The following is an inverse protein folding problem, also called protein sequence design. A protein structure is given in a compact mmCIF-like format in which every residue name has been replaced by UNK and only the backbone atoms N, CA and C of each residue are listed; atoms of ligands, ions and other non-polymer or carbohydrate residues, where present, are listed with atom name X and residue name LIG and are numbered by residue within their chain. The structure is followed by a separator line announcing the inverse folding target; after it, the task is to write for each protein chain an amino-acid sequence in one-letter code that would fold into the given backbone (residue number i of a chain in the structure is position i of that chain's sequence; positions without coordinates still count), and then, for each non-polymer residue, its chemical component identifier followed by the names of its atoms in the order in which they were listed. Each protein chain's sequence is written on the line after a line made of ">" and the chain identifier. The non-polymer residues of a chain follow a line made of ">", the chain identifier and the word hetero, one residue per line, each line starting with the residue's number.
data_IF_868173641396
#
_entry.id   IF_868173641396
#
_cell.length_a   1.000
_cell.length_b   1.000
_cell.length_c   1.000
_cell.angle_alpha   90.00
_cell.angle_beta   90.00
_cell.angle_gamma   90.00
#
_symmetry.space_group_name_H-M   'P 1'
#
loop_
_entity.id
_entity.type
_entity.pdbx_description
1 polymer ?
#
# COMPACT_ATOMS: atom_id res chain seq x y z
N UNK A 1 -24.35 14.19 -62.76
CA UNK A 1 -24.38 15.39 -61.18
C UNK A 1 -25.10 14.27 -60.12
N UNK A 2 -24.19 13.61 -59.47
CA UNK A 2 -24.91 12.29 -58.06
C UNK A 2 -24.12 12.83 -57.02
N UNK A 3 -24.41 13.42 -55.99
CA UNK A 3 -24.18 13.70 -54.72
C UNK A 3 -24.39 12.66 -53.85
N UNK A 4 -23.36 12.17 -53.17
CA UNK A 4 -23.15 11.16 -52.49
C UNK A 4 -23.62 11.88 -50.84
N UNK A 5 -24.65 11.82 -50.04
CA UNK A 5 -24.57 11.74 -49.20
C UNK A 5 -24.08 11.13 -48.07
N UNK A 6 -23.15 11.77 -47.35
CA UNK A 6 -21.94 11.12 -46.04
C UNK A 6 -22.99 11.29 -44.84
N UNK A 7 -23.34 10.55 -43.84
CA UNK A 7 -23.92 9.91 -42.69
C UNK A 7 -22.92 10.08 -42.27
N UNK A 8 -22.60 10.85 -40.88
CA UNK A 8 -21.95 10.92 -39.60
C UNK A 8 -22.82 10.48 -38.72
N UNK A 9 -22.10 9.17 -38.26
CA UNK A 9 -22.56 8.52 -37.02
C UNK A 9 -21.92 9.33 -35.51
N UNK A 10 -22.77 9.39 -35.03
CA UNK A 10 -22.57 10.44 -33.80
C UNK A 10 -21.79 9.03 -32.62
N UNK A 11 -20.74 9.07 -32.28
CA UNK A 11 -20.69 8.01 -30.94
C UNK A 11 -21.09 8.57 -29.74
N UNK A 12 -21.79 8.28 -29.03
CA UNK A 12 -21.86 8.37 -27.96
C UNK A 12 -20.93 8.16 -27.04
N UNK A 13 -20.26 8.86 -26.14
CA UNK A 13 -18.81 8.51 -25.13
C UNK A 13 -20.15 8.63 -24.22
N UNK A 14 -20.32 7.12 -23.73
CA UNK A 14 -20.69 6.85 -22.47
C UNK A 14 -19.62 7.25 -21.54
N UNK A 15 -19.54 8.50 -20.30
CA UNK A 15 -18.90 8.33 -19.52
C UNK A 15 -19.09 7.50 -18.34
N UNK A 16 -17.91 6.79 -17.85
CA UNK A 16 -17.99 5.79 -16.99
C UNK A 16 -18.13 6.68 -15.70
N UNK A 17 -19.36 6.54 -14.86
CA UNK A 17 -19.30 7.09 -13.19
C UNK A 17 -18.01 6.77 -13.00
N UNK A 18 -17.44 7.76 -12.15
CA UNK A 18 -15.81 7.11 -11.50
C UNK A 18 -16.72 6.23 -10.33
N UNK A 19 -16.28 5.27 -9.92
CA UNK A 19 -16.73 4.42 -8.93
C UNK A 19 -15.75 4.86 -8.20
N UNK A 20 -16.26 4.57 -6.97
CA UNK A 20 -15.71 5.21 -5.36
C UNK A 20 -14.80 4.04 -5.20
N UNK A 21 -13.35 4.39 -5.54
CA UNK A 21 -11.85 3.38 -5.18
C UNK A 21 -12.39 2.28 -4.84
N UNK A 22 -12.73 0.95 -4.85
CA UNK A 22 -13.12 -0.02 -4.63
C UNK A 22 -11.57 -0.31 -3.33
N UNK A 23 -12.48 -0.48 -1.92
CA UNK A 23 -11.10 -0.94 -1.08
C UNK A 23 -10.83 -2.30 -1.34
N UNK A 24 -10.19 -2.87 -0.23
CA UNK A 24 -9.73 -3.85 -0.39
C UNK A 24 -8.34 -4.22 1.26
N UNK A 25 -8.14 -5.02 1.48
CA UNK A 25 -7.40 -5.24 2.55
C UNK A 25 -5.95 -5.33 1.43
N UNK A 26 -4.79 -5.09 2.41
CA UNK A 26 -3.45 -4.85 1.93
C UNK A 26 -2.94 -6.26 2.68
N UNK A 27 -2.13 -7.48 2.14
CA UNK A 27 -2.03 -8.41 2.34
C UNK A 27 -0.11 -8.74 1.57
N UNK A 28 0.66 -9.34 2.45
CA UNK A 28 1.81 -9.50 2.28
C UNK A 28 1.99 -11.25 1.21
N UNK A 29 2.72 -11.11 0.53
CA UNK A 29 3.48 -12.24 -0.43
C UNK A 29 4.74 -12.75 -0.32
N UNK A 30 4.95 -13.36 -1.42
CA UNK A 30 6.95 -13.32 -1.91
C UNK A 30 7.97 -13.57 -0.73
N UNK A 31 7.44 -13.55 0.93
CA UNK A 31 8.90 -13.78 1.45
C UNK A 31 8.90 -15.11 1.68
N UNK A 32 10.83 -15.42 1.89
CA UNK A 32 11.49 -16.19 2.18
C UNK A 32 11.27 -16.94 3.67
N UNK A 33 10.54 -15.85 4.38
CA UNK A 33 10.07 -16.48 5.98
C UNK A 33 8.60 -16.92 5.93
N UNK A 34 8.33 -17.99 5.61
CA UNK A 34 6.40 -18.37 6.08
C UNK A 34 5.86 -17.60 6.35
N UNK A 35 6.03 -17.54 7.73
CA UNK A 35 5.25 -16.92 8.90
C UNK A 35 4.84 -15.27 8.25
N UNK A 36 6.09 -14.48 7.37
CA UNK A 36 5.49 -13.36 6.96
C UNK A 36 4.60 -13.33 5.69
N UNK A 37 4.33 -14.24 5.21
CA UNK A 37 3.27 -14.35 3.92
C UNK A 37 1.63 -14.76 4.42
N UNK A 38 0.63 -13.98 3.87
CA UNK A 38 -0.52 -14.38 4.12
C UNK A 38 -1.00 -13.52 5.09
N UNK A 39 0.19 -12.40 5.28
CA UNK A 39 -0.52 -11.35 6.78
C UNK A 39 -1.55 -9.61 6.23
N UNK A 40 -2.61 -9.31 7.01
CA UNK A 40 -3.22 -8.56 6.46
C UNK A 40 -3.05 -7.30 7.11
N UNK A 41 -2.54 -6.02 6.36
CA UNK A 41 -2.05 -5.12 7.54
C UNK A 41 -3.02 -4.17 8.25
N UNK A 42 -3.09 -4.08 9.80
CA UNK A 42 -3.52 -3.53 10.35
C UNK A 42 -2.65 -2.14 11.10
N UNK A 43 -4.01 -1.32 11.43
CA UNK A 43 -2.90 0.25 11.74
C UNK A 43 -2.98 -0.03 13.78
N UNK A 44 -2.24 -0.21 13.99
CA UNK A 44 -1.74 -0.74 15.37
C UNK A 44 -1.64 0.77 16.04
N UNK A 45 -2.61 1.29 16.59
CA UNK A 45 -2.77 2.71 17.43
C UNK A 45 -1.63 2.77 18.67
N UNK A 46 -0.12 3.71 18.03
CA UNK A 46 0.72 3.97 18.87
C UNK A 46 0.46 5.43 19.68
N UNK A 47 -0.81 6.69 19.08
CA UNK A 47 -1.26 7.67 19.40
C UNK A 47 -1.89 8.20 19.07
N UNK A 48 -2.66 9.51 19.46
CA UNK A 48 -3.58 10.21 18.83
C UNK A 48 -3.66 10.60 17.45
N UNK A 49 -4.05 9.85 16.40
CA UNK A 49 -3.50 10.06 15.26
C UNK A 49 -2.41 9.35 14.53
N UNK A 50 -1.94 9.02 15.34
CA UNK A 50 -1.01 8.10 15.07
C UNK A 50 -0.87 6.05 15.27
N UNK A 51 -0.25 5.71 13.85
CA UNK A 51 0.11 4.45 13.86
C UNK A 51 0.91 3.69 12.97
N UNK A 52 1.41 2.72 13.62
CA UNK A 52 2.17 1.77 12.84
C UNK A 52 1.58 0.29 12.51
N UNK A 53 2.21 -0.01 10.64
CA UNK A 53 1.63 -1.01 10.13
C UNK A 53 1.94 -2.31 10.65
N UNK A 54 1.39 -3.17 11.23
CA UNK A 54 1.27 -4.02 12.00
C UNK A 54 0.62 -5.34 10.90
N UNK A 55 1.34 -6.27 10.80
CA UNK A 55 0.92 -8.07 9.97
C UNK A 55 0.47 -8.60 10.83
N UNK A 56 -0.89 -8.86 10.55
CA UNK A 56 -1.47 -9.60 11.22
C UNK A 56 -2.66 -10.75 10.47
N UNK A 57 -2.66 -12.29 11.03
CA UNK A 57 -3.57 -13.23 10.68
C UNK A 57 -5.01 -12.72 10.44
N UNK A 58 -5.42 -11.86 11.10
CA UNK A 58 -6.61 -11.41 11.79
C UNK A 58 -7.50 -10.74 10.87
N UNK A 59 -8.47 -10.91 10.02
CA UNK A 59 -8.79 -10.38 9.01
C UNK A 59 -9.57 -9.10 9.51
N UNK A 60 -10.40 -9.69 10.91
CA UNK A 60 -11.30 -8.66 11.43
C UNK A 60 -10.36 -7.40 12.12
N UNK A 61 -9.22 -7.39 11.83
CA UNK A 61 -8.55 -6.22 12.62
C UNK A 61 -7.81 -5.67 11.01
N UNK A 62 -8.02 -6.18 9.40
CA UNK A 62 -7.08 -5.39 8.57
C UNK A 62 -7.71 -4.09 8.38
N UNK A 63 -6.84 -3.39 7.76
CA UNK A 63 -7.63 -1.99 7.40
C UNK A 63 -8.17 -2.20 6.37
N UNK A 64 -9.31 -1.22 5.72
CA UNK A 64 -9.71 -1.07 4.44
C UNK A 64 -9.24 -0.07 3.85
N UNK A 65 -8.31 -0.39 3.15
CA UNK A 65 -7.59 0.25 2.29
C UNK A 65 -7.91 0.50 0.79
N UNK A 66 -7.58 1.93 0.26
CA UNK A 66 -8.39 2.35 -1.04
C UNK A 66 -7.31 3.16 -1.71
N UNK A 67 -6.86 3.25 -3.10
CA UNK A 67 -5.49 4.13 -3.99
C UNK A 67 -6.96 5.33 -3.71
N UNK A 68 -6.42 6.27 -3.03
CA UNK A 68 -7.06 7.97 -3.94
C UNK A 68 -6.08 8.46 -4.92
N UNK A 69 -6.42 8.85 -5.84
CA UNK A 69 -4.70 9.15 -6.62
C UNK A 69 -3.97 8.47 -6.91
N UNK A 70 -2.93 9.02 -6.04
CA UNK A 70 -1.38 8.20 -5.52
C UNK A 70 -1.52 8.30 -4.23
N UNK A 71 -2.51 8.61 -3.36
CA UNK A 71 -2.14 8.06 -1.96
C UNK A 71 -3.01 6.89 -1.45
N UNK A 72 -2.02 6.01 -0.75
CA UNK A 72 -2.90 5.22 -0.03
C UNK A 72 -3.51 5.22 1.33
N UNK A 73 -4.77 5.15 1.34
CA UNK A 73 -5.50 5.55 2.17
C UNK A 73 -6.54 4.11 2.96
N UNK A 74 -6.58 4.35 4.07
CA UNK A 74 -7.20 3.48 5.20
C UNK A 74 -8.48 4.20 5.58
N UNK A 75 -9.75 3.65 5.17
CA UNK A 75 -10.72 3.71 6.04
C UNK A 75 -11.20 3.62 7.19
N UNK A 76 -11.29 4.10 8.28
CA UNK A 76 -11.50 4.28 9.65
C UNK A 76 -12.82 4.20 10.16
N UNK A 77 -13.89 4.51 9.32
CA UNK A 77 -15.08 4.67 9.35
C UNK A 77 -15.61 5.88 10.25
N UNK A 78 -15.02 7.05 9.91
CA UNK A 78 -14.71 8.70 9.84
C UNK A 78 -14.94 9.51 8.88
N UNK A 79 -15.14 10.83 8.99
CA UNK A 79 -15.03 11.46 8.17
C UNK A 79 -13.33 12.13 7.61
N UNK A 80 -12.35 11.81 8.67
CA UNK A 80 -10.78 11.47 8.25
C UNK A 80 -10.64 10.44 7.60
N UNK A 81 -9.87 10.95 6.69
CA UNK A 81 -8.80 9.19 6.31
C UNK A 81 -7.78 8.93 6.89
N UNK A 82 -6.88 7.92 7.19
CA UNK A 82 -5.35 7.80 7.86
C UNK A 82 -4.59 6.86 6.45
N UNK A 83 -4.08 8.04 6.16
CA UNK A 83 -2.88 7.66 5.15
C UNK A 83 -1.23 7.28 5.62
N UNK A 84 -0.99 6.27 4.40
CA UNK A 84 0.87 5.63 4.50
C UNK A 84 1.71 6.76 4.40
N UNK A 85 2.33 7.16 5.43
CA UNK A 85 3.44 7.70 5.81
C UNK A 85 4.53 8.08 5.13
N UNK A 86 5.26 7.88 4.27
CA UNK A 86 7.00 7.10 4.34
C UNK A 86 7.60 8.62 4.39
N UNK A 87 8.61 8.56 5.67
CA UNK A 87 9.49 9.43 5.65
C UNK A 87 11.15 9.23 4.30
N UNK A 88 11.56 10.66 4.11
CA UNK A 88 12.99 9.86 2.93
C UNK A 88 14.43 9.33 3.83
N UNK A 89 14.68 8.19 3.35
CA UNK A 89 15.93 8.07 3.77
C UNK A 89 16.65 8.87 4.58
N UNK A 90 16.84 8.40 5.58
CA UNK A 90 18.05 9.29 6.82
C UNK A 90 19.34 9.17 6.65
N UNK A 91 19.84 7.96 5.58
CA UNK A 91 20.47 7.73 5.32
C UNK A 91 21.60 7.16 6.71
N UNK A 92 21.13 6.74 7.52
CA UNK A 92 21.40 6.29 8.80
C UNK A 92 21.11 5.01 9.14
N UNK A 93 19.99 4.18 8.25
CA UNK A 93 19.71 2.47 8.02
C UNK A 93 19.35 2.11 6.66
N UNK A 94 19.25 1.16 6.67
CA UNK A 94 18.66 -0.10 5.28
C UNK A 94 17.74 -0.36 4.99
N UNK A 95 16.65 0.18 5.98
CA UNK A 95 15.08 0.41 5.79
C UNK A 95 14.70 1.20 7.00
N UNK A 96 13.87 2.07 6.38
CA UNK A 96 12.71 3.10 7.10
C UNK A 96 11.29 2.74 7.58
N UNK A 97 10.89 3.51 8.68
CA UNK A 97 9.62 3.37 9.25
C UNK A 97 8.42 3.52 8.21
N UNK A 98 7.72 2.57 8.29
CA UNK A 98 6.21 3.18 7.33
C UNK A 98 5.27 3.34 8.57
N UNK A 99 4.18 4.45 8.48
CA UNK A 99 3.45 5.06 9.51
C UNK A 99 2.21 4.93 8.70
N UNK A 100 1.19 4.60 9.70
CA UNK A 100 -0.49 4.82 8.91
C UNK A 100 -0.78 6.41 9.86
N UNK A 101 -1.18 7.37 9.65
CA UNK A 101 -1.48 8.46 10.29
C UNK A 101 -2.68 9.15 9.82
N UNK A 102 -3.34 9.75 10.37
CA UNK A 102 -4.42 10.58 10.53
C UNK A 102 -4.04 11.87 9.50
N UNK A 103 -4.64 11.87 8.27
CA UNK A 103 -4.38 12.52 7.43
C UNK A 103 -4.36 12.00 6.11
N UNK A 104 -4.13 12.54 4.85
CA UNK A 104 -3.65 11.80 3.07
C UNK A 104 -2.61 11.18 3.29
N UNK A 105 -1.70 11.25 4.14
CA UNK A 105 -0.40 10.54 4.06
C UNK A 105 0.41 11.36 2.67
N UNK A 106 1.41 10.52 2.20
CA UNK A 106 1.84 10.77 1.01
C UNK A 106 1.89 10.26 -0.18
N UNK A 107 2.07 11.10 -1.08
CA UNK A 107 1.81 11.23 -2.34
C UNK A 107 3.17 9.77 -3.34
N UNK A 108 2.46 8.84 -4.36
CA UNK A 108 3.47 7.94 -4.95
C UNK A 108 3.31 6.72 -4.78
N UNK A 109 1.99 6.28 -4.46
CA UNK A 109 1.48 4.66 -4.47
C UNK A 109 0.68 4.42 -5.75
N UNK A 110 1.58 3.31 -6.30
CA UNK A 110 0.88 2.67 -7.26
C UNK A 110 0.33 1.33 -7.38
N UNK A 111 -0.46 0.70 -7.90
CA UNK A 111 0.24 -0.53 -8.66
C UNK A 111 1.03 -0.97 -9.55
N UNK A 112 2.19 -1.70 -9.18
CA UNK A 112 2.94 -2.48 -10.61
C UNK A 112 2.33 -3.75 -10.94
N UNK A 113 2.40 -3.81 -12.05
CA UNK A 113 1.60 -4.56 -12.94
C UNK A 113 0.67 -4.65 -12.55
N UNK A 114 -0.22 -3.85 -12.05
CA UNK A 114 -1.79 -3.98 -11.63
C UNK A 114 -2.02 -4.97 -10.43
N UNK A 115 -1.18 -5.41 -10.10
CA UNK A 115 -1.05 -6.43 -8.69
C UNK A 115 -0.50 -6.07 -7.67
N UNK A 116 0.57 -5.15 -7.44
CA UNK A 116 1.46 -5.09 -6.12
C UNK A 116 1.74 -3.35 -5.99
N UNK A 117 1.22 -3.26 -4.90
CA UNK A 117 1.10 -2.22 -4.48
C UNK A 117 3.08 -1.18 -4.09
N UNK A 118 2.99 -0.12 -4.76
CA UNK A 118 4.88 0.23 -4.68
C UNK A 118 4.53 1.67 -4.53
N UNK A 119 5.70 2.17 -4.35
CA UNK A 119 6.08 3.43 -3.65
C UNK A 119 6.88 4.28 -4.86
N UNK A 120 6.60 5.00 -5.83
CA UNK A 120 7.18 5.55 -6.89
C UNK A 120 7.98 6.76 -6.32
N UNK A 121 8.81 6.58 -6.07
CA UNK A 121 10.16 6.96 -5.20
C UNK A 121 11.71 6.24 -5.51
N UNK A 122 12.38 7.46 -5.97
CA UNK A 122 13.80 6.64 -6.63
C UNK A 122 14.89 5.73 -5.23
N UNK A 123 13.98 6.07 -3.73
CA UNK A 123 14.47 6.06 -2.95
C UNK A 123 13.97 4.49 -2.52
N UNK A 124 13.09 3.88 -2.71
CA UNK A 124 12.32 3.08 -2.39
C UNK A 124 12.69 1.83 -2.87
N UNK A 125 13.40 0.74 -2.26
CA UNK A 125 13.85 -0.56 -3.10
C UNK A 125 13.03 -1.64 -2.45
N UNK A 126 11.51 -1.62 -1.91
CA UNK A 126 10.67 -2.71 -1.82
C UNK A 126 9.87 -2.66 -0.19
N UNK A 127 9.24 -3.45 0.01
CA UNK A 127 8.58 -3.62 1.21
C UNK A 127 9.58 -4.68 2.07
N UNK A 128 9.23 -4.39 3.32
CA UNK A 128 10.18 -5.58 4.52
C UNK A 128 9.32 -5.66 5.90
N UNK A 129 9.17 -6.86 6.24
CA UNK A 129 8.25 -7.18 7.40
C UNK A 129 9.61 -7.69 8.13
N UNK A 130 9.01 -7.50 9.75
CA UNK A 130 10.06 -8.08 10.85
C UNK A 130 9.11 -8.09 12.14
N UNK A 131 9.82 -8.71 12.37
CA UNK A 131 9.33 -9.05 13.64
C UNK A 131 9.85 -8.20 14.92
N UNK A 132 9.01 -6.98 15.21
CA UNK A 132 9.07 -6.04 15.62
C UNK A 132 8.86 -5.68 17.05
N UNK A 133 8.85 -4.21 17.68
CA UNK A 133 8.21 -4.20 19.04
C UNK A 133 7.34 -4.58 19.36
N UNK A 134 6.18 -4.76 18.83
CA UNK A 134 4.80 -4.30 19.19
C UNK A 134 4.12 -6.14 19.46
N UNK A 135 5.09 -6.77 19.40
CA UNK A 135 4.71 -8.32 19.08
C UNK A 135 4.29 -8.95 18.35
N UNK A 136 4.66 -8.21 17.28
CA UNK A 136 3.59 -9.18 15.91
C UNK A 136 5.21 -8.12 15.07
N UNK A 137 4.59 -9.14 13.46
CA UNK A 137 5.43 -8.26 12.02
C UNK A 137 5.29 -6.71 12.24
N UNK A 138 6.16 -5.75 11.79
CA UNK A 138 5.94 -4.97 10.62
C UNK A 138 6.28 -4.55 9.79
N UNK A 139 5.35 -3.90 9.16
CA UNK A 139 5.75 -3.17 7.84
C UNK A 139 6.97 -1.81 8.04
N UNK A 140 7.49 -2.38 7.06
CA UNK A 140 8.84 -1.34 6.92
C UNK A 140 9.45 -1.07 5.41
N UNK A 141 9.73 -0.33 4.70
CA UNK A 141 10.28 0.03 3.19
C UNK A 141 11.47 0.02 3.30
N UNK A 142 12.65 -0.31 2.35
CA UNK A 142 13.90 -0.65 2.13
C UNK A 142 14.22 0.53 1.34
N UNK A 143 15.64 0.81 1.44
CA UNK A 143 16.14 1.93 1.08
C UNK A 143 17.13 1.49 -0.07
N UNK A 144 17.06 2.05 -1.69
CA UNK A 144 17.08 1.18 -2.99
C UNK A 144 18.28 1.37 -3.08
N UNK A 145 19.10 2.43 -1.80
CA UNK A 145 20.46 2.18 -2.40
C UNK A 145 21.22 1.16 -1.42
N UNK A 146 20.71 0.95 -0.32
CA UNK A 146 21.16 -0.16 0.57
C UNK A 146 20.72 -1.72 0.52
N UNK A 147 19.83 -1.98 -0.77
CA UNK A 147 19.43 -3.08 -0.80
C UNK A 147 20.84 -4.19 -1.20
N UNK A 148 20.56 -5.47 -0.76
CA UNK A 148 21.64 -6.57 -0.48
C UNK A 148 22.97 -5.68 -0.26
N UNK A 149 23.11 -4.72 0.63
CA UNK A 149 24.54 -4.12 0.89
C UNK A 149 25.09 -4.67 2.60
N UNK A 150 23.38 -4.50 2.87
CA UNK A 150 23.53 -5.30 4.50
C UNK A 150 22.24 -6.17 4.73
N UNK A 151 23.15 -7.54 5.38
CA UNK A 151 22.02 -8.50 5.96
C UNK A 151 21.19 -8.09 6.93
N UNK A 152 19.39 -8.04 6.21
CA UNK A 152 18.30 -7.78 7.42
C UNK A 152 18.92 -8.83 8.91
N UNK A 153 18.28 -8.55 9.94
CA UNK A 153 17.99 -9.18 10.80
C UNK A 153 17.31 -10.71 10.64
N UNK A 154 17.55 -11.88 11.17
CA UNK A 154 17.21 -13.52 10.72
C UNK A 154 15.71 -13.08 11.10
N UNK A 155 14.94 -12.07 11.92
CA UNK A 155 13.28 -12.32 11.89
C UNK A 155 12.62 -10.75 10.92
N UNK A 156 13.48 -10.22 9.58
CA UNK A 156 13.25 -10.14 8.63
C UNK A 156 13.30 -10.41 7.52
N UNK A 157 12.41 -9.95 6.82
CA UNK A 157 12.01 -10.44 4.99
C UNK A 157 11.25 -9.44 4.24
N UNK A 158 12.23 -9.55 2.83
CA UNK A 158 11.16 -8.73 1.69
C UNK A 158 9.93 -9.35 1.75
N UNK A 159 8.65 -8.55 1.26
CA UNK A 159 7.26 -8.74 1.13
C UNK A 159 7.08 -8.01 -0.11
N UNK A 160 5.95 -8.47 -0.90
CA UNK A 160 5.22 -7.84 -1.68
C UNK A 160 4.04 -7.45 -0.68
N UNK A 161 3.59 -6.47 -1.29
CA UNK A 161 2.12 -6.05 -0.76
C UNK A 161 0.99 -5.97 -1.55
N UNK A 162 0.25 -7.09 -1.89
CA UNK A 162 -1.28 -7.26 -3.15
C UNK A 162 -2.36 -6.31 -1.86
N UNK A 163 -3.19 -6.56 -3.21
CA UNK A 163 -4.21 -6.11 -2.76
C UNK A 163 -5.14 -7.39 -2.58
N UNK A 164 -5.76 -7.60 -1.78
CA UNK A 164 -6.84 -8.75 -1.35
C UNK A 164 -8.28 -8.16 -1.46
N UNK A 165 -9.18 -9.04 -1.73
CA UNK A 165 -10.55 -8.19 -1.67
C UNK A 165 -11.16 -8.82 -0.30
N UNK A 166 -11.76 -7.87 -0.41
CA UNK A 166 -12.72 -7.97 1.23
C UNK A 166 -13.90 -8.92 0.79
N UNK A 167 -14.02 -9.76 1.34
CA UNK A 167 -14.79 -10.86 1.30
C UNK A 167 -16.48 -10.62 2.58
N UNK A 168 -17.19 -10.17 1.69
CA UNK A 168 -18.65 -10.06 2.78
C UNK A 168 -19.40 -10.98 2.39
#
# INVERSE_FOLDING_TARGET
>A
MLFKSLSLAVASLVASSLAAPSEFYLKTTGSNITAHNDLYVEAYHTGAGLSDPVLTTVTANAGHFYLNETYLQMDIGQEFSYGFDLGGATNYAAWEFVEINAGQGVPGFELENNSTIVWNNTEFGGWLACDWWHGAPQLFWIVAYEEGAIPYPSSCSEVDLIPAAISS
#
